data_IF_937164945818
#
_entry.id   IF_937164945818
#
_cell.length_a   1.000
_cell.length_b   1.000
_cell.length_c   1.000
_cell.angle_alpha   90.00
_cell.angle_beta   90.00
_cell.angle_gamma   90.00
#
_symmetry.space_group_name_H-M   'P 1'
#
loop_
_entity.id
_entity.type
_entity.pdbx_description
1 polymer ?
#
# COMPACT_ATOMS: atom_id res chain seq x y z
N UNK A 1 6.75 15.59 32.75
CA UNK A 1 7.53 15.26 32.08
C UNK A 1 7.14 14.62 30.40
N UNK A 2 7.14 16.09 29.09
CA UNK A 2 6.87 15.75 28.43
C UNK A 2 7.82 15.30 27.67
N UNK A 3 7.73 13.64 27.30
CA UNK A 3 8.89 12.77 26.66
C UNK A 3 9.04 13.52 25.03
N UNK A 4 10.00 14.53 24.78
CA UNK A 4 10.08 15.13 23.45
C UNK A 4 10.26 13.90 22.61
N UNK A 5 9.26 13.27 21.82
CA UNK A 5 10.18 12.17 20.59
C UNK A 5 10.49 12.88 19.88
N UNK A 6 11.45 12.08 19.60
CA UNK A 6 12.80 12.07 18.67
C UNK A 6 11.91 12.24 17.33
N UNK A 7 12.10 13.29 16.68
CA UNK A 7 11.89 13.15 15.13
C UNK A 7 12.59 13.02 14.02
N UNK A 8 12.34 11.86 13.01
CA UNK A 8 13.08 11.94 11.41
C UNK A 8 12.39 12.44 10.55
N UNK A 9 13.16 13.48 9.68
CA UNK A 9 12.74 14.07 8.52
C UNK A 9 13.02 12.76 7.66
N UNK A 10 11.62 12.50 6.86
CA UNK A 10 12.21 11.92 5.50
C UNK A 10 11.66 12.85 4.22
N UNK A 11 12.38 12.56 3.25
CA UNK A 11 12.11 13.25 1.65
C UNK A 11 11.80 12.39 1.04
N UNK A 12 10.37 12.61 0.11
CA UNK A 12 9.65 11.83 -1.44
C UNK A 12 10.62 11.79 -2.33
N UNK A 13 10.24 11.20 -3.37
CA UNK A 13 10.96 11.21 -4.36
C UNK A 13 10.58 12.25 -5.18
N UNK A 14 9.44 13.17 -5.18
CA UNK A 14 10.02 14.96 -5.73
C UNK A 14 10.44 16.01 -4.91
N UNK A 15 11.21 15.61 -3.75
CA UNK A 15 11.35 16.14 -2.71
C UNK A 15 10.36 16.87 -1.88
N UNK A 16 9.44 16.61 -1.59
CA UNK A 16 8.57 17.20 -0.47
C UNK A 16 9.69 16.43 1.10
N UNK A 17 9.32 17.04 1.96
CA UNK A 17 9.82 16.95 3.14
C UNK A 17 8.67 16.60 4.31
N UNK A 18 8.92 15.26 5.30
CA UNK A 18 8.27 15.09 6.02
C UNK A 18 8.75 14.67 7.53
N UNK A 19 8.42 15.24 8.52
CA UNK A 19 8.76 15.50 9.56
C UNK A 19 7.38 14.15 10.44
N UNK A 20 7.97 13.61 10.93
CA UNK A 20 7.68 12.26 11.48
C UNK A 20 8.77 11.80 12.68
N UNK A 21 7.00 11.30 14.11
CA UNK A 21 8.15 10.68 15.48
C UNK A 21 8.58 9.65 14.78
N UNK A 22 9.83 9.33 15.77
CA UNK A 22 10.45 8.23 15.52
C UNK A 22 9.83 6.78 16.27
N UNK A 23 8.51 6.76 16.49
CA UNK A 23 7.59 5.93 17.12
C UNK A 23 7.18 5.21 15.07
N UNK A 24 6.77 5.85 14.51
CA UNK A 24 5.99 6.15 13.35
C UNK A 24 7.60 5.52 12.56
N UNK A 25 8.25 6.03 11.98
CA UNK A 25 9.42 5.61 10.98
C UNK A 25 9.92 4.68 11.69
N UNK A 26 10.11 3.87 13.07
CA UNK A 26 10.55 2.56 13.10
C UNK A 26 9.30 1.28 12.17
N UNK A 27 8.11 1.38 12.50
CA UNK A 27 7.46 1.20 11.14
C UNK A 27 7.70 1.03 10.12
N UNK A 28 8.49 1.65 9.15
CA UNK A 28 9.21 1.57 7.94
C UNK A 28 10.52 0.90 8.03
N UNK A 29 10.48 -0.23 7.63
CA UNK A 29 11.74 -1.26 7.58
C UNK A 29 13.01 -0.69 7.17
N UNK A 30 12.91 0.14 6.35
CA UNK A 30 14.18 0.42 5.46
C UNK A 30 14.75 1.58 6.57
N UNK A 31 13.88 2.53 6.86
CA UNK A 31 13.79 3.73 7.63
C UNK A 31 14.29 3.28 9.36
N UNK A 32 13.84 2.12 10.03
CA UNK A 32 14.16 1.40 11.15
C UNK A 32 15.74 0.47 10.98
N UNK A 33 16.34 0.32 9.89
CA UNK A 33 17.80 -0.49 9.81
C UNK A 33 18.73 1.20 10.04
N UNK A 34 18.40 2.22 8.96
CA UNK A 34 19.02 3.02 9.40
C UNK A 34 19.35 3.66 11.26
N UNK A 35 18.20 4.04 11.58
CA UNK A 35 18.00 4.20 12.87
C UNK A 35 18.97 3.07 13.60
N UNK A 36 18.93 1.85 13.64
CA UNK A 36 19.08 1.01 14.04
C UNK A 36 20.79 1.13 14.18
N UNK A 37 21.46 1.43 12.84
CA UNK A 37 22.80 1.40 12.31
C UNK A 37 23.29 2.58 12.97
N UNK A 38 22.63 3.73 13.50
CA UNK A 38 22.75 5.13 13.98
C UNK A 38 23.10 6.02 12.41
N UNK A 39 22.32 5.96 12.04
CA UNK A 39 22.63 6.50 10.29
C UNK A 39 21.66 7.19 9.80
N UNK A 40 20.87 7.44 10.73
CA UNK A 40 19.79 8.35 10.53
C UNK A 40 20.05 9.83 10.73
N UNK A 41 21.10 10.32 10.95
CA UNK A 41 21.73 12.32 10.78
C UNK A 41 21.54 12.44 10.05
N UNK A 42 20.11 13.02 9.63
CA UNK A 42 19.85 13.92 8.55
C UNK A 42 18.59 13.51 8.03
N UNK A 43 18.26 14.50 6.48
CA UNK A 43 16.56 14.27 5.74
C UNK A 43 17.06 12.28 4.97
N UNK A 44 16.52 11.73 5.79
CA UNK A 44 16.35 10.03 4.94
C UNK A 44 15.68 10.18 3.66
N UNK A 45 16.05 9.61 2.41
CA UNK A 45 15.37 10.07 1.04
C UNK A 45 14.26 8.59 0.81
N UNK A 46 13.75 9.03 0.42
CA UNK A 46 12.53 7.40 0.27
C UNK A 46 12.31 7.85 -1.35
N UNK A 47 13.35 7.09 -2.06
CA UNK A 47 13.06 6.93 -3.39
C UNK A 47 12.10 6.63 -4.20
N UNK A 48 11.15 6.92 -5.26
CA UNK A 48 9.71 6.73 -5.73
C UNK A 48 9.05 6.60 -5.39
N UNK A 49 8.89 7.18 -3.81
CA UNK A 49 7.34 7.33 -3.01
C UNK A 49 7.25 9.03 -3.70
N UNK A 50 6.29 9.45 -4.12
CA UNK A 50 5.92 10.92 -4.20
C UNK A 50 5.57 11.61 -2.87
N UNK A 51 5.13 12.44 -2.20
CA UNK A 51 4.94 13.21 -1.51
C UNK A 51 3.47 13.04 -0.87
N UNK A 52 2.17 12.80 -2.07
CA UNK A 52 1.16 12.87 -2.25
C UNK A 52 1.20 10.84 -1.07
N UNK A 53 2.01 10.00 -1.94
CA UNK A 53 1.77 8.80 -1.71
C UNK A 53 2.21 8.75 -0.10
N UNK A 54 3.35 9.46 -0.20
CA UNK A 54 4.21 9.36 1.57
C UNK A 54 3.19 9.71 2.60
N UNK A 55 2.65 10.71 2.15
CA UNK A 55 2.02 11.34 3.26
C UNK A 55 0.27 10.92 3.42
N UNK A 56 -0.72 9.46 2.51
CA UNK A 56 -1.04 8.54 3.18
C UNK A 56 -0.14 7.35 3.71
N UNK A 57 0.36 7.25 3.26
CA UNK A 57 1.49 5.89 4.07
C UNK A 57 1.63 6.45 5.39
N UNK A 58 2.06 7.71 5.93
CA UNK A 58 2.12 8.28 7.43
C UNK A 58 0.74 8.25 7.63
N UNK A 59 0.17 8.68 7.04
CA UNK A 59 -1.25 8.90 7.55
C UNK A 59 -1.73 7.36 8.16
N UNK A 60 -1.76 6.33 7.10
CA UNK A 60 -1.99 5.00 8.04
C UNK A 60 -1.42 4.38 9.02
N UNK A 61 0.57 4.36 9.18
CA UNK A 61 1.14 4.29 9.88
C UNK A 61 0.68 4.94 11.19
N UNK A 62 0.32 6.28 11.68
CA UNK A 62 -0.16 7.50 12.39
C UNK A 62 -1.13 6.42 12.97
N UNK A 63 -2.32 6.16 12.57
CA UNK A 63 -3.52 5.49 12.51
C UNK A 63 -3.47 4.06 13.95
N UNK A 64 -2.08 3.23 12.80
CA UNK A 64 -1.63 2.12 13.30
C UNK A 64 -0.72 2.09 14.69
N UNK A 65 -0.18 3.17 14.71
CA UNK A 65 1.15 3.16 16.01
C UNK A 65 0.10 3.71 17.09
N UNK A 66 -1.24 4.50 17.55
CA UNK A 66 -1.66 4.96 18.07
C UNK A 66 -2.39 3.74 19.16
N UNK A 67 -2.41 2.76 18.90
CA UNK A 67 -3.02 1.74 19.30
C UNK A 67 -4.66 2.02 19.56
N UNK A 68 -4.83 2.95 18.98
CA UNK A 68 -6.40 2.85 18.62
C UNK A 68 -7.38 1.71 18.45
N UNK A 69 -6.64 1.08 17.56
CA UNK A 69 -7.41 -0.53 17.18
C UNK A 69 -5.93 -1.38 17.86
N UNK A 70 -5.63 -1.81 19.05
CA UNK A 70 -5.30 -2.58 19.19
C UNK A 70 -5.90 -4.25 19.40
N UNK A 71 -6.83 -4.25 18.88
CA UNK A 71 -7.71 -5.59 18.67
C UNK A 71 -8.56 -5.18 16.90
N UNK A 72 -8.41 -5.70 15.87
CA UNK A 72 -9.38 -5.26 14.65
C UNK A 72 -10.89 -5.32 15.35
N UNK A 73 -11.36 -4.22 15.29
CA UNK A 73 -12.64 -3.64 15.89
C UNK A 73 -13.47 -3.41 14.55
N UNK A 74 -14.51 -4.02 14.05
CA UNK A 74 -15.57 -3.31 13.46
C UNK A 74 -15.37 -1.54 12.28
N UNK A 75 -15.06 -0.43 13.94
CA UNK A 75 -14.25 0.79 13.10
C UNK A 75 -13.44 0.73 12.46
N UNK A 76 -12.00 0.53 12.52
CA UNK A 76 -10.95 0.02 12.05
C UNK A 76 -11.01 -0.60 10.49
N UNK A 77 -12.06 -1.64 10.46
CA UNK A 77 -12.33 -2.38 9.34
C UNK A 77 -12.75 -1.20 8.40
N UNK A 78 -14.10 -0.17 8.81
CA UNK A 78 -14.56 0.38 7.89
C UNK A 78 -13.71 1.54 7.85
N UNK A 79 -12.78 2.01 8.76
CA UNK A 79 -12.08 2.85 8.29
C UNK A 79 -10.57 2.44 7.43
N UNK A 80 -10.33 1.27 7.13
CA UNK A 80 -9.90 0.58 6.44
C UNK A 80 -10.36 0.91 5.23
N UNK A 81 -11.48 0.01 5.07
CA UNK A 81 -12.37 0.60 4.03
C UNK A 81 -12.42 1.65 3.32
N UNK A 82 -12.62 2.80 4.04
CA UNK A 82 -13.02 4.16 3.47
C UNK A 82 -10.85 4.60 2.93
N UNK A 83 -9.87 4.28 3.88
CA UNK A 83 -8.60 4.72 3.20
C UNK A 83 -8.47 4.05 2.04
N UNK A 84 -8.67 2.57 1.62
CA UNK A 84 -8.07 2.10 0.61
C UNK A 84 -9.17 2.52 -1.01
N UNK A 85 -10.27 3.72 -0.83
CA UNK A 85 -11.32 3.93 -1.11
C UNK A 85 -10.83 5.51 -2.46
N UNK A 86 -9.71 4.99 -3.08
CA UNK A 86 -9.13 5.68 -3.98
C UNK A 86 -8.71 5.55 -5.59
N UNK A 87 -8.52 6.37 -6.34
CA UNK A 87 -8.50 5.94 -7.49
C UNK A 87 -7.38 4.37 -7.98
N UNK A 88 -7.55 3.90 -8.57
CA UNK A 88 -6.28 3.13 -8.88
C UNK A 88 -4.82 3.47 -9.09
N UNK A 89 -4.54 4.50 -9.55
CA UNK A 89 -3.21 4.92 -9.65
C UNK A 89 -2.42 5.67 -8.24
N UNK A 90 -3.89 6.00 -7.47
CA UNK A 90 -3.18 5.82 -6.00
C UNK A 90 -3.36 4.60 -5.34
N UNK A 91 -3.92 3.57 -5.63
CA UNK A 91 -3.91 2.11 -4.82
C UNK A 91 -2.93 1.13 -5.65
N UNK A 92 -2.15 1.56 -6.86
CA UNK A 92 -0.87 1.28 -6.87
C UNK A 92 0.39 1.35 -6.55
N UNK A 93 0.28 2.85 -6.38
CA UNK A 93 1.05 3.61 -6.33
C UNK A 93 1.51 3.42 -4.04
N UNK A 94 0.31 3.28 -3.62
CA UNK A 94 0.27 2.40 -2.25
C UNK A 94 0.76 1.09 -1.96
N UNK A 95 -0.05 -0.05 -2.93
CA UNK A 95 1.14 -1.12 -2.95
C UNK A 95 2.20 -1.22 -2.86
N UNK A 96 3.11 -0.52 -3.90
CA UNK A 96 4.10 -0.38 -4.74
C UNK A 96 5.24 0.34 -2.95
N UNK A 97 4.65 1.41 -2.63
CA UNK A 97 5.46 2.25 -1.05
C UNK A 97 4.88 1.09 -0.35
N UNK A 98 4.15 0.69 0.09
CA UNK A 98 3.73 -0.68 1.27
C UNK A 98 4.36 -1.83 0.91
N UNK A 99 4.91 -1.92 -0.21
CA UNK A 99 6.46 -3.43 -0.71
C UNK A 99 7.44 -2.54 -0.20
N UNK A 100 7.35 -1.77 -0.87
CA UNK A 100 9.42 -0.54 -0.31
C UNK A 100 9.44 -0.24 0.82
N UNK A 101 8.46 -0.18 1.30
CA UNK A 101 8.86 0.38 2.86
C UNK A 101 8.37 -0.60 3.79
N UNK A 102 8.12 -2.01 3.59
CA UNK A 102 7.92 -3.11 4.28
C UNK A 102 6.41 -2.99 4.98
N UNK A 103 6.10 -2.37 5.01
CA UNK A 103 4.36 -2.08 5.64
C UNK A 103 3.50 -3.38 5.26
N UNK A 104 4.05 -4.65 5.95
CA UNK A 104 3.05 -5.41 5.61
C UNK A 104 1.19 -5.64 5.78
N UNK A 105 1.01 -4.81 6.36
CA UNK A 105 -0.59 -4.52 6.88
C UNK A 105 -0.76 -3.71 6.02
N UNK A 106 -0.70 -2.62 5.19
CA UNK A 106 -0.87 -1.89 4.05
C UNK A 106 -0.69 -2.97 2.47
N UNK A 107 0.13 -3.68 2.99
CA UNK A 107 0.16 -4.78 1.57
C UNK A 107 -1.29 -5.73 1.15
N UNK A 108 -1.39 -6.22 2.43
CA UNK A 108 -2.33 -6.80 2.47
C UNK A 108 -3.72 -6.49 1.98
N UNK A 109 -3.83 -5.53 2.83
CA UNK A 109 -5.55 -4.64 2.94
C UNK A 109 -5.35 -4.13 1.53
N UNK A 110 -4.09 -3.47 0.60
CA UNK A 110 -4.22 -2.99 -0.51
C UNK A 110 -5.06 -3.98 -1.97
N UNK A 111 -3.88 -5.27 -1.33
CA UNK A 111 -4.09 -6.34 -2.35
C UNK A 111 -5.15 -7.27 -2.14
N UNK A 112 -6.19 -7.13 -0.64
CA UNK A 112 -7.38 -7.67 -0.75
C UNK A 112 -8.34 -6.46 -1.79
N UNK A 113 -7.90 -5.44 -1.40
CA UNK A 113 -8.96 -4.23 -2.38
C UNK A 113 -8.80 -4.50 -3.47
N UNK A 114 -7.62 -4.84 -4.09
CA UNK A 114 -7.70 -5.43 -5.51
C UNK A 114 -8.39 -6.95 -5.89
N UNK A 115 -8.23 -7.29 -5.10
CA UNK A 115 -8.34 -9.01 -5.35
C UNK A 115 -9.90 -8.64 -5.12
N UNK A 116 -10.23 -8.06 -4.35
CA UNK A 116 -11.94 -7.58 -4.57
C UNK A 116 -12.40 -7.28 -5.35
N UNK A 117 -11.72 -6.06 -6.19
CA UNK A 117 -12.57 -5.71 -7.26
C UNK A 117 -11.81 -6.64 -8.40
N UNK A 118 -11.49 -7.85 -8.50
CA UNK A 118 -11.92 -9.07 -9.40
C UNK A 118 -12.36 -10.32 -9.11
N UNK A 119 -13.03 -9.96 -8.17
CA UNK A 119 -14.18 -11.24 -7.03
C UNK A 119 -15.10 -11.00 -8.17
N UNK A 120 -15.66 -12.38 -8.37
CA UNK A 120 -17.04 -11.80 -9.29
C UNK A 120 -16.67 -11.41 -10.42
N UNK A 121 -16.11 -11.11 -11.06
CA UNK A 121 -15.91 -10.59 -12.49
C UNK A 121 -15.66 -11.28 -13.90
N UNK A 122 -15.98 -11.06 -15.27
CA UNK A 122 -15.77 -12.05 -16.29
C UNK A 122 -14.03 -11.29 -16.38
N UNK A 123 -13.55 -12.20 -17.28
CA UNK A 123 -12.31 -11.86 -17.91
C UNK A 123 -12.09 -10.96 -18.50
N UNK A 124 -13.54 -10.72 -19.43
CA UNK A 124 -13.62 -9.49 -19.89
C UNK A 124 -13.71 -8.04 -19.22
N UNK A 125 -13.99 -8.12 -18.34
CA UNK A 125 -14.84 -7.37 -17.09
C UNK A 125 -13.52 -6.34 -16.19
N UNK A 126 -12.96 -7.86 -16.06
CA UNK A 126 -11.61 -7.44 -15.49
C UNK A 126 -10.67 -6.35 -16.60
N UNK A 127 -10.38 -7.35 -17.79
CA UNK A 127 -9.26 -6.65 -18.66
C UNK A 127 -9.76 -5.00 -18.62
N UNK A 128 -11.30 -4.70 -18.75
CA UNK A 128 -11.87 -3.29 -19.17
C UNK A 128 -11.61 -2.42 -17.71
N UNK A 129 -11.79 -3.47 -16.76
CA UNK A 129 -11.53 -2.55 -15.13
C UNK A 129 -9.51 -2.08 -15.70
N UNK A 130 -8.97 -2.97 -15.29
CA UNK A 130 -7.70 -2.78 -15.29
C UNK A 130 -6.93 -2.21 -16.87
N UNK A 131 -7.60 -1.68 -17.47
CA UNK A 131 -7.28 -1.63 -18.94
C UNK A 131 -6.12 -2.19 -19.43
N UNK A 132 -6.45 -4.03 -19.66
CA UNK A 132 -5.39 -4.60 -19.81
C UNK A 132 -5.53 -5.21 -21.44
N UNK A 133 -5.05 -5.12 -22.35
CA UNK A 133 -4.88 -5.60 -23.89
C UNK A 133 -5.15 -6.73 -23.99
N UNK A 134 -6.26 -7.14 -24.75
CA UNK A 134 -6.08 -8.59 -25.31
C UNK A 134 -4.97 -8.70 -26.27
N UNK A 135 -4.15 -10.09 -25.58
CA UNK A 135 -2.98 -10.33 -26.15
C UNK A 135 -3.49 -11.90 -26.93
N UNK A 136 -3.92 -12.91 -26.37
CA UNK A 136 -4.64 -13.54 -27.14
C UNK A 136 -5.92 -13.84 -28.28
N UNK A 137 -5.34 -14.86 -29.23
CA UNK A 137 -6.01 -15.28 -30.76
C UNK A 137 -7.21 -15.31 -30.08
N UNK A 138 -8.04 -16.04 -30.63
CA UNK A 138 -9.53 -16.48 -30.55
C UNK A 138 -9.76 -17.89 -30.43
N UNK A 139 -8.54 -18.49 -31.13
CA UNK A 139 -8.60 -19.78 -30.71
C UNK A 139 -7.64 -19.98 -29.53
N UNK A 140 -6.86 -19.30 -28.98
CA UNK A 140 -5.96 -19.47 -27.63
C UNK A 140 -6.96 -18.99 -26.20
N UNK A 141 -7.64 -18.39 -26.82
CA UNK A 141 -9.02 -18.20 -25.28
C UNK A 141 -9.97 -18.91 -25.61
N UNK A 142 -10.14 -20.36 -26.72
CA UNK A 142 -11.17 -20.65 -26.74
C UNK A 142 -10.94 -22.05 -26.01
N UNK A 143 -9.31 -22.34 -26.38
CA UNK A 143 -8.49 -23.42 -25.84
C UNK A 143 -8.46 -23.06 -24.15
N UNK A 144 -8.11 -22.37 -23.93
CA UNK A 144 -7.78 -21.55 -22.30
C UNK A 144 -9.28 -21.94 -21.90
N UNK A 145 -9.90 -21.84 -22.26
CA UNK A 145 -11.71 -21.52 -21.88
C UNK A 145 -12.16 -23.16 -21.64
N UNK A 146 -11.67 -24.23 -22.67
CA UNK A 146 -12.14 -25.12 -22.60
C UNK A 146 -11.30 -25.83 -21.60
N UNK A 147 -9.79 -25.95 -21.22
CA UNK A 147 -9.10 -25.86 -20.54
C UNK A 147 -9.67 -25.41 -18.97
N UNK A 148 -10.13 -24.83 -18.75
CA UNK A 148 -10.43 -24.41 -17.58
C UNK A 148 -12.16 -24.61 -17.09
N UNK A 149 -12.98 -24.80 -18.24
CA UNK A 149 -14.54 -24.93 -17.78
C UNK A 149 -14.39 -25.49 -16.80
N UNK A 150 -14.08 -25.94 -15.82
CA UNK A 150 -14.24 -26.78 -14.41
C UNK A 150 -14.65 -25.51 -13.46
N UNK A 151 -14.21 -24.25 -14.09
CA UNK A 151 -14.03 -22.67 -13.32
C UNK A 151 -15.36 -22.03 -13.81
N UNK A 152 -16.08 -22.23 -14.86
CA UNK A 152 -17.44 -21.86 -14.88
C UNK A 152 -18.40 -22.75 -14.89
N UNK A 153 -18.50 -23.90 -14.16
CA UNK A 153 -19.71 -24.90 -13.72
C UNK A 153 -19.65 -24.31 -12.48
#
# INVERSE_FOLDING_TARGET
MASTSKKIIVKSSDGETFEVDEAVALKLQPIKCMIEDDCADGEIPIPIVTGKILAKVLEYCNNHVDGKYGEPTTEFEEWEADFVKVDQTTLFDLISAANFLEIKSLLDLTCKTVANMMKGKSPVEIRKTFNIKKDFTPEEEEKIRRENAWAFD
#
